data_IF_978868612365
#
_entry.id   IF_978868612365
#
_cell.length_a   1.000
_cell.length_b   1.000
_cell.length_c   1.000
_cell.angle_alpha   90.00
_cell.angle_beta   90.00
_cell.angle_gamma   90.00
#
_symmetry.space_group_name_H-M   'P 1'
#
loop_
_entity.id
_entity.type
_entity.pdbx_description
1 polymer ?
#
# COMPACT_ATOMS: atom_id res chain seq x y z
N UNK A 1 -30.74 -65.73 22.02
CA UNK A 1 -31.48 -64.19 22.50
C UNK A 1 -31.31 -62.85 22.36
N UNK A 2 -31.80 -62.27 21.51
CA UNK A 2 -33.01 -62.13 20.44
C UNK A 2 -33.80 -61.35 21.93
N UNK A 3 -33.47 -59.71 21.39
CA UNK A 3 -34.28 -58.45 21.83
C UNK A 3 -33.76 -57.57 21.24
N UNK A 4 -33.81 -56.12 20.48
CA UNK A 4 -34.80 -55.39 20.45
C UNK A 4 -36.42 -55.40 21.78
N UNK A 5 -36.80 -54.74 21.82
CA UNK A 5 -37.12 -53.10 21.13
C UNK A 5 -36.97 -52.11 22.66
N UNK A 6 -37.10 -50.53 22.50
CA UNK A 6 -37.40 -49.77 21.30
C UNK A 6 -36.06 -48.11 21.59
N UNK A 7 -36.12 -47.41 21.73
CA UNK A 7 -36.41 -46.40 20.36
C UNK A 7 -37.52 -45.09 21.59
N UNK A 8 -37.12 -43.77 21.82
CA UNK A 8 -37.92 -42.83 22.55
C UNK A 8 -36.90 -41.73 21.64
N UNK A 9 -38.12 -40.83 20.97
CA UNK A 9 -37.98 -39.72 20.42
C UNK A 9 -37.97 -38.83 21.40
N UNK A 10 -37.09 -37.65 22.16
CA UNK A 10 -37.80 -36.50 22.94
C UNK A 10 -37.22 -35.38 21.97
N UNK A 11 -38.07 -34.82 21.75
CA UNK A 11 -38.17 -33.44 20.28
C UNK A 11 -38.45 -31.99 21.69
N UNK A 12 -37.27 -31.54 21.72
CA UNK A 12 -37.53 -30.28 22.35
C UNK A 12 -36.83 -28.87 21.45
N UNK A 13 -38.16 -28.30 21.16
CA UNK A 13 -38.05 -27.02 20.38
C UNK A 13 -36.99 -26.26 20.99
N UNK A 14 -35.75 -25.70 20.92
CA UNK A 14 -35.60 -24.06 21.71
C UNK A 14 -35.62 -23.38 20.34
N UNK A 15 -36.26 -22.15 20.38
CA UNK A 15 -36.18 -21.25 19.73
C UNK A 15 -34.93 -20.11 20.15
N UNK A 16 -33.62 -20.55 19.20
CA UNK A 16 -32.48 -19.64 19.17
C UNK A 16 -32.84 -18.57 17.99
N UNK A 17 -33.37 -17.10 18.48
CA UNK A 17 -33.85 -16.60 17.78
C UNK A 17 -32.38 -15.96 17.36
N UNK A 18 -31.30 -16.09 16.36
CA UNK A 18 -30.39 -16.04 15.83
C UNK A 18 -30.00 -14.61 14.88
N UNK A 19 -30.03 -13.48 15.89
CA UNK A 19 -30.10 -12.26 15.76
C UNK A 19 -28.84 -12.72 14.57
N UNK A 20 -29.17 -12.06 13.56
CA UNK A 20 -28.04 -12.00 12.43
C UNK A 20 -27.03 -10.80 12.94
N UNK A 21 -26.18 -10.96 13.35
CA UNK A 21 -24.52 -10.00 13.65
C UNK A 21 -24.26 -10.41 12.41
N UNK A 22 -24.70 -9.30 11.32
CA UNK A 22 -24.27 -9.03 10.34
C UNK A 22 -22.38 -9.09 10.83
N UNK A 23 -21.94 -9.86 11.16
CA UNK A 23 -20.00 -9.60 10.76
C UNK A 23 -20.06 -9.22 9.69
N UNK A 24 -19.35 -8.07 9.44
CA UNK A 24 -18.52 -7.52 8.26
C UNK A 24 -17.84 -8.49 8.04
N UNK A 25 -18.20 -9.91 6.90
CA UNK A 25 -16.63 -10.94 6.66
C UNK A 25 -15.44 -10.07 6.44
N UNK A 26 -14.28 -10.33 6.89
CA UNK A 26 -12.99 -10.14 6.05
C UNK A 26 -13.00 -10.13 4.88
N UNK A 27 -13.10 -8.82 4.08
CA UNK A 27 -13.11 -9.24 2.44
C UNK A 27 -11.90 -10.23 2.08
N UNK A 28 -12.41 -11.20 1.78
CA UNK A 28 -11.80 -12.26 1.36
C UNK A 28 -10.59 -12.33 0.73
N UNK A 29 -9.59 -13.03 1.48
CA UNK A 29 -7.89 -12.49 1.64
C UNK A 29 -7.53 -11.83 0.05
N UNK A 30 -6.98 -11.00 -0.02
CA UNK A 30 -6.43 -10.38 -1.07
C UNK A 30 -5.17 -11.93 -1.26
N UNK A 31 -5.24 -12.74 -1.42
CA UNK A 31 -4.56 -13.86 -1.83
C UNK A 31 -4.43 -13.56 -3.70
N UNK A 32 -3.31 -12.75 -3.87
CA UNK A 32 -3.03 -12.18 -5.07
C UNK A 32 -3.27 -12.75 -6.47
N UNK A 33 -4.46 -12.60 -6.88
CA UNK A 33 -5.33 -13.42 -7.90
C UNK A 33 -4.65 -14.10 -9.01
N UNK A 34 -4.21 -15.16 -9.18
CA UNK A 34 -3.59 -15.90 -9.85
C UNK A 34 -3.94 -15.90 -11.17
N UNK A 35 -5.14 -15.21 -11.94
CA UNK A 35 -5.57 -14.99 -13.09
C UNK A 35 -3.76 -14.19 -14.02
N UNK A 36 -3.02 -13.42 -12.83
CA UNK A 36 -2.00 -13.15 -13.70
C UNK A 36 -1.43 -14.08 -14.58
N UNK A 37 -1.29 -15.34 -14.54
CA UNK A 37 -0.46 -16.42 -15.29
C UNK A 37 -1.19 -16.69 -16.50
N UNK A 38 -2.41 -16.38 -17.28
CA UNK A 38 -2.99 -16.35 -18.18
C UNK A 38 -3.21 -16.05 -19.34
N UNK A 39 -2.19 -14.79 -19.43
CA UNK A 39 -1.98 -13.98 -20.41
C UNK A 39 -0.65 -13.51 -20.38
N UNK A 40 0.37 -13.79 -20.84
CA UNK A 40 1.50 -13.49 -21.53
C UNK A 40 1.10 -13.22 -23.43
N UNK A 41 0.86 -11.84 -23.47
CA UNK A 41 0.42 -11.47 -24.74
C UNK A 41 1.09 -11.32 -25.34
N UNK A 42 1.51 -11.66 -26.69
CA UNK A 42 2.65 -11.26 -27.42
C UNK A 42 1.47 -10.73 -28.52
N UNK A 43 0.38 -9.97 -28.68
CA UNK A 43 -0.18 -9.36 -29.78
C UNK A 43 0.07 -8.38 -30.41
N UNK A 44 0.71 -8.49 -31.67
CA UNK A 44 1.27 -7.38 -32.47
C UNK A 44 0.53 -6.23 -32.63
N UNK A 45 1.13 -5.23 -31.97
CA UNK A 45 0.14 -3.71 -32.34
C UNK A 45 0.27 -3.48 -34.41
N UNK A 46 -1.04 -3.33 -34.46
CA UNK A 46 -1.24 -2.94 -36.24
C UNK A 46 -0.62 -1.45 -35.77
N UNK A 47 0.24 -1.38 -36.53
CA UNK A 47 0.40 0.17 -36.84
C UNK A 47 -0.91 1.23 -37.42
N UNK A 48 -1.58 1.12 -37.79
CA UNK A 48 -2.56 1.54 -38.01
C UNK A 48 -4.37 1.49 -36.91
N UNK A 49 -3.98 1.28 -35.65
CA UNK A 49 -4.45 1.02 -34.79
C UNK A 49 -4.38 2.88 -33.73
N UNK A 50 -5.44 3.34 -33.20
CA UNK A 50 -5.56 4.59 -32.60
C UNK A 50 -6.25 4.71 -30.94
N UNK A 51 -5.73 5.31 -30.61
CA UNK A 51 -6.36 5.66 -29.15
C UNK A 51 -6.71 6.78 -29.45
N UNK A 52 -8.03 7.12 -28.77
CA UNK A 52 -8.62 8.44 -28.97
C UNK A 52 -9.49 8.86 -28.05
N UNK A 53 -9.93 10.12 -28.04
CA UNK A 53 -10.99 11.19 -26.79
C UNK A 53 -11.96 11.54 -27.58
N UNK A 54 -13.30 11.62 -26.92
CA UNK A 54 -14.08 12.85 -27.33
C UNK A 54 -14.89 13.80 -26.35
N UNK A 55 -14.86 14.59 -26.58
CA UNK A 55 -15.64 15.64 -26.06
C UNK A 55 -15.79 17.16 -26.19
N UNK A 56 -17.91 16.56 -25.75
CA UNK A 56 -17.65 18.31 -26.75
C UNK A 56 -18.08 18.32 -28.28
N UNK A 57 -18.08 17.51 -28.83
CA UNK A 57 -18.17 17.51 -30.38
C UNK A 57 -16.63 17.46 -31.11
N UNK A 58 -15.67 17.51 -30.31
CA UNK A 58 -14.10 17.38 -30.30
C UNK A 58 -13.60 16.01 -30.32
N UNK A 59 -12.94 15.69 -31.37
CA UNK A 59 -12.40 14.38 -31.09
C UNK A 59 -10.78 14.17 -31.32
N UNK A 60 -9.92 13.83 -30.83
CA UNK A 60 -8.68 13.38 -31.11
C UNK A 60 -8.20 11.95 -31.36
N UNK A 61 -7.57 11.67 -32.12
CA UNK A 61 -6.74 10.28 -32.18
C UNK A 61 -5.69 10.19 -32.55
N UNK A 62 -4.49 9.78 -31.63
CA UNK A 62 -3.17 9.44 -31.51
C UNK A 62 -2.92 7.97 -31.85
N UNK A 63 -2.10 8.06 -32.54
CA UNK A 63 -1.47 7.01 -33.73
C UNK A 63 -1.12 6.16 -32.50
N UNK A 64 -1.50 4.76 -32.23
CA UNK A 64 -1.03 3.97 -31.06
C UNK A 64 0.09 3.04 -30.76
N UNK A 65 0.89 3.57 -32.12
CA UNK A 65 2.59 3.40 -31.89
C UNK A 65 3.79 4.84 -31.57
N UNK A 66 4.05 4.95 -30.40
CA UNK A 66 5.03 6.38 -30.61
C UNK A 66 6.11 5.69 -31.05
N UNK A 67 6.78 6.46 -31.93
CA UNK A 67 8.09 6.91 -32.52
C UNK A 67 9.03 7.78 -30.72
N UNK A 68 9.54 6.11 -30.68
CA UNK A 68 10.99 6.11 -29.60
C UNK A 68 12.28 6.28 -30.27
N UNK A 69 13.05 6.86 -29.86
CA UNK A 69 14.17 6.97 -30.82
C UNK A 69 15.21 7.81 -30.45
N UNK A 70 16.19 7.69 -30.77
CA UNK A 70 17.55 8.88 -30.67
C UNK A 70 17.41 9.95 -31.43
N UNK A 71 17.31 11.47 -31.20
CA UNK A 71 17.82 12.18 -31.87
C UNK A 71 18.63 13.11 -31.67
N UNK A 72 19.62 13.36 -32.28
CA UNK A 72 21.28 14.00 -31.86
C UNK A 72 21.73 13.03 -30.48
N UNK A 73 21.56 12.29 -30.49
CA UNK A 73 22.22 11.84 -29.09
C UNK A 73 21.45 11.99 -27.71
N UNK A 74 19.99 12.26 -27.78
CA UNK A 74 18.98 12.54 -26.59
C UNK A 74 18.02 11.63 -26.76
N UNK A 75 17.21 10.38 -26.34
CA UNK A 75 16.37 10.25 -26.28
C UNK A 75 15.06 10.82 -26.65
N UNK A 76 14.25 10.58 -27.28
CA UNK A 76 12.96 11.38 -28.24
C UNK A 76 12.17 10.56 -28.21
N UNK A 77 10.64 10.84 -27.80
CA UNK A 77 9.69 10.47 -28.14
C UNK A 77 8.39 11.23 -28.58
N UNK A 78 8.39 10.51 -29.95
CA UNK A 78 7.20 11.39 -30.95
C UNK A 78 6.05 10.68 -30.70
N UNK A 79 5.27 11.42 -30.76
CA UNK A 79 3.20 11.26 -30.89
C UNK A 79 2.70 11.76 -32.19
N UNK A 80 2.19 10.91 -33.07
CA UNK A 80 1.17 11.62 -33.96
C UNK A 80 -0.15 11.75 -33.41
N UNK A 81 -0.69 13.28 -33.59
CA UNK A 81 -2.18 13.66 -32.91
C UNK A 81 -2.92 14.87 -33.89
N UNK A 82 -4.05 13.77 -34.41
CA UNK A 82 -5.45 14.17 -35.33
C UNK A 82 -6.32 14.93 -34.54
N UNK A 83 -6.69 16.09 -34.71
CA UNK A 83 -8.34 16.44 -34.25
C UNK A 83 -9.01 16.07 -35.80
N UNK A 84 -10.49 16.01 -35.09
CA UNK A 84 -11.37 16.02 -36.12
C UNK A 84 -12.00 17.98 -36.53
N UNK A 85 -11.75 18.52 -35.77
CA UNK A 85 -11.75 20.23 -35.66
C UNK A 85 -10.18 21.09 -35.90
N UNK A 86 -10.50 22.02 -36.39
CA UNK A 86 -9.51 23.20 -36.31
C UNK A 86 -9.17 23.44 -35.08
N UNK A 87 -7.91 23.45 -34.46
CA UNK A 87 -7.18 24.20 -33.14
C UNK A 87 -6.45 25.02 -33.61
N UNK A 88 -6.32 25.75 -32.82
CA UNK A 88 -6.12 27.49 -32.90
C UNK A 88 -4.09 27.48 -32.29
N UNK A 89 -4.42 26.88 -30.76
CA UNK A 89 -2.81 26.17 -30.30
C UNK A 89 -3.29 25.12 -29.28
N UNK A 90 -2.03 24.24 -29.14
CA UNK A 90 -2.05 23.00 -27.81
C UNK A 90 -0.68 23.28 -27.32
N UNK A 91 -1.28 24.02 -26.25
CA UNK A 91 0.12 24.15 -25.16
C UNK A 91 0.41 23.12 -24.49
N UNK A 92 1.67 21.96 -24.11
CA UNK A 92 1.86 21.04 -23.25
C UNK A 92 2.22 21.63 -22.20
N UNK A 93 1.63 21.10 -21.00
CA UNK A 93 2.23 20.94 -19.58
C UNK A 93 2.53 19.69 -18.86
N UNK A 94 3.78 19.58 -18.26
CA UNK A 94 3.67 18.21 -17.17
C UNK A 94 4.62 18.95 -15.44
N UNK A 95 3.62 18.18 -14.58
CA UNK A 95 3.81 18.50 -13.25
C UNK A 95 5.00 18.30 -12.93
N UNK A 96 6.00 19.15 -12.13
CA UNK A 96 7.09 19.38 -11.72
C UNK A 96 8.00 19.19 -13.17
N UNK A 97 7.85 19.66 -14.56
CA UNK A 97 9.11 19.90 -15.51
C UNK A 97 10.38 20.77 -14.86
N UNK A 98 11.37 20.07 -14.58
CA UNK A 98 12.64 21.30 -14.34
C UNK A 98 13.10 21.14 -16.03
N UNK A 99 13.54 22.52 -15.97
CA UNK A 99 13.83 22.97 -17.57
C UNK A 99 15.20 21.42 -17.86
N UNK A 100 15.70 21.30 -16.63
CA UNK A 100 16.87 19.98 -17.01
C UNK A 100 16.57 18.48 -17.60
N UNK A 101 15.11 18.64 -17.24
CA UNK A 101 14.75 17.27 -17.63
C UNK A 101 14.36 16.67 -19.24
N UNK A 102 14.55 17.64 -19.53
CA UNK A 102 13.99 17.90 -20.92
C UNK A 102 12.61 18.91 -21.73
N UNK A 103 12.07 19.08 -22.67
CA UNK A 103 11.25 19.59 -23.11
C UNK A 103 10.38 19.08 -24.23
N UNK A 104 8.81 19.71 -24.47
CA UNK A 104 7.33 19.16 -25.15
C UNK A 104 7.43 20.24 -26.05
N UNK A 105 7.92 19.98 -27.35
CA UNK A 105 7.44 20.24 -28.83
C UNK A 105 6.58 19.90 -29.04
N UNK A 106 5.52 21.30 -29.54
CA UNK A 106 4.37 20.63 -30.65
C UNK A 106 4.89 21.10 -32.27
N UNK A 107 5.02 19.94 -32.81
CA UNK A 107 5.39 20.50 -34.57
C UNK A 107 4.41 20.31 -35.07
N UNK A 108 3.16 21.13 -35.75
CA UNK A 108 2.22 21.29 -36.36
C UNK A 108 2.67 21.27 -38.03
N UNK A 109 1.93 19.98 -38.39
CA UNK A 109 1.62 19.88 -40.02
C UNK A 109 0.49 20.02 -40.08
N UNK A 110 -0.40 21.00 -40.04
CA UNK A 110 -1.57 21.56 -40.17
C UNK A 110 -2.30 21.63 -39.59
N UNK A 111 -3.68 22.47 -39.15
CA UNK A 111 -4.72 22.74 -38.17
C UNK A 111 -5.87 22.01 -37.70
N UNK A 112 -5.36 20.55 -38.39
CA UNK A 112 -5.58 19.34 -37.86
C UNK A 112 -5.23 18.04 -37.41
N UNK A 113 -3.58 18.92 -37.25
CA UNK A 113 -2.67 17.38 -37.31
C UNK A 113 -1.11 17.88 -36.76
N UNK A 114 -1.05 17.42 -35.59
CA UNK A 114 0.38 17.93 -35.12
C UNK A 114 1.32 16.78 -34.39
N UNK A 115 2.49 16.56 -34.11
CA UNK A 115 3.55 15.94 -33.46
C UNK A 115 3.88 16.74 -31.99
N UNK A 116 3.32 15.85 -31.26
CA UNK A 116 4.26 16.35 -30.03
C UNK A 116 5.65 14.62 -30.06
N UNK A 117 6.53 16.06 -29.47
CA UNK A 117 8.27 15.36 -29.24
C UNK A 117 8.50 16.03 -27.90
N UNK A 118 8.69 14.59 -27.42
CA UNK A 118 9.31 15.20 -25.96
C UNK A 118 10.77 14.69 -26.38
N UNK A 119 11.58 15.72 -26.12
CA UNK A 119 12.71 15.71 -26.08
C UNK A 119 13.61 15.84 -24.75
N UNK A 120 14.38 14.34 -24.09
CA UNK A 120 15.34 14.99 -23.07
C UNK A 120 15.09 13.62 -22.20
N UNK A 121 16.36 13.26 -21.38
CA UNK A 121 16.20 11.97 -20.94
C UNK A 121 15.11 11.31 -19.91
N UNK A 122 15.46 12.66 -19.23
CA UNK A 122 14.04 12.83 -18.00
C UNK A 122 12.61 12.54 -18.26
N UNK A 123 12.74 13.59 -19.16
CA UNK A 123 11.12 13.60 -19.75
C UNK A 123 10.71 12.07 -19.99
N UNK A 124 11.48 11.70 -20.97
CA UNK A 124 11.30 10.73 -21.41
C UNK A 124 11.06 9.20 -20.86
N UNK A 125 12.23 9.29 -19.50
CA UNK A 125 11.59 8.58 -18.63
C UNK A 125 10.38 8.57 -17.93
N UNK A 126 10.37 10.06 -17.16
CA UNK A 126 8.88 9.89 -16.94
C UNK A 126 7.61 9.39 -17.75
N UNK A 127 7.44 9.97 -18.82
CA UNK A 127 6.45 9.27 -19.92
C UNK A 127 6.43 8.16 -19.85
N UNK A 128 7.59 7.52 -19.90
CA UNK A 128 7.64 5.74 -19.99
C UNK A 128 7.15 5.09 -18.48
N UNK A 129 7.36 5.59 -17.58
CA UNK A 129 7.18 5.43 -16.27
C UNK A 129 5.45 5.30 -16.00
N UNK A 130 4.87 6.06 -17.22
CA UNK A 130 2.97 6.21 -17.22
C UNK A 130 3.30 8.04 -16.62
N UNK A 131 3.60 8.59 -16.57
CA UNK A 131 3.29 9.99 -16.28
C UNK A 131 2.84 10.95 -17.45
N UNK A 132 1.82 11.08 -16.59
CA UNK A 132 0.44 11.85 -17.93
C UNK A 132 1.14 12.84 -18.78
N UNK A 133 0.87 13.08 -20.14
CA UNK A 133 1.48 14.23 -20.77
C UNK A 133 0.09 14.86 -20.74
N UNK A 134 -0.08 16.07 -20.29
CA UNK A 134 -1.27 17.11 -20.40
C UNK A 134 -0.83 18.31 -21.07
N UNK A 135 -2.38 18.56 -22.02
CA UNK A 135 -2.01 19.66 -22.85
C UNK A 135 -3.38 20.61 -22.85
N UNK A 136 -2.76 21.49 -22.75
CA UNK A 136 -4.23 22.49 -22.58
C UNK A 136 -4.56 23.13 -24.80
N UNK A 137 -5.96 22.65 -25.43
CA UNK A 137 -6.06 23.02 -26.35
C UNK A 137 -6.95 24.00 -26.86
N UNK A 138 -6.48 25.34 -27.50
CA UNK A 138 -7.74 25.96 -27.62
C UNK A 138 -8.49 25.76 -29.39
N UNK A 139 -9.76 25.95 -29.30
CA UNK A 139 -10.34 25.45 -30.52
C UNK A 139 -10.72 26.68 -31.30
N UNK A 140 -10.26 26.62 -32.72
CA UNK A 140 -10.25 28.04 -33.49
C UNK A 140 -11.45 28.01 -33.73
N UNK A 141 -12.72 27.71 -33.49
CA UNK A 141 -14.21 27.98 -34.02
C UNK A 141 -14.94 28.33 -32.87
N UNK A 142 -14.65 27.74 -31.84
CA UNK A 142 -15.82 28.25 -30.32
C UNK A 142 -14.31 28.65 -29.44
N UNK A 143 -14.72 29.51 -28.69
CA UNK A 143 -14.26 29.43 -26.83
C UNK A 143 -14.48 28.36 -26.33
N UNK A 144 -13.44 27.70 -25.69
CA UNK A 144 -13.61 26.61 -24.70
C UNK A 144 -12.41 25.92 -24.79
N UNK A 145 -11.70 26.17 -24.02
CA UNK A 145 -9.92 25.44 -23.28
C UNK A 145 -11.25 23.93 -23.15
N UNK A 146 -10.04 22.45 -23.55
CA UNK A 146 -10.39 21.59 -22.93
C UNK A 146 -8.99 21.09 -22.73
N UNK A 147 -8.90 20.23 -21.60
CA UNK A 147 -7.56 19.48 -21.37
C UNK A 147 -7.33 18.07 -22.05
N UNK A 148 -6.43 17.72 -22.62
CA UNK A 148 -5.95 16.45 -23.00
C UNK A 148 -5.35 15.50 -22.01
N UNK A 149 -5.49 14.54 -21.76
CA UNK A 149 -4.20 13.62 -21.05
C UNK A 149 -3.74 12.50 -21.71
N UNK A 150 -2.42 12.09 -22.09
CA UNK A 150 -2.02 11.11 -22.79
C UNK A 150 -0.93 10.33 -21.67
N UNK A 151 -1.04 8.89 -21.79
CA UNK A 151 -0.21 8.37 -21.51
C UNK A 151 -0.01 7.01 -22.17
N UNK A 152 1.41 6.72 -21.84
CA UNK A 152 2.37 6.12 -22.79
C UNK A 152 3.18 4.61 -21.98
N UNK A 153 3.01 3.97 -22.67
CA UNK A 153 3.80 2.51 -21.73
C UNK A 153 4.74 2.23 -22.77
N UNK A 154 6.08 1.58 -22.13
CA UNK A 154 7.38 0.84 -23.33
C UNK A 154 6.75 -0.25 -23.17
N UNK A 155 7.47 -1.09 -24.16
CA UNK A 155 6.76 -1.94 -24.95
C UNK A 155 7.59 -3.01 -25.92
N UNK A 156 7.21 -3.76 -25.82
CA UNK A 156 8.18 -5.10 -26.99
C UNK A 156 8.08 -5.42 -27.80
N UNK A 157 8.54 -5.64 -29.00
CA UNK A 157 7.86 -5.63 -30.18
C UNK A 157 8.76 -6.27 -31.39
N UNK A 158 7.59 -6.64 -32.45
CA UNK A 158 8.22 -7.48 -33.55
C UNK A 158 8.95 -8.67 -33.24
N UNK A 159 8.41 -9.32 -32.62
CA UNK A 159 9.22 -10.32 -31.92
C UNK A 159 9.80 -11.77 -32.96
N UNK A 160 10.95 -12.27 -32.94
CA UNK A 160 11.56 -12.93 -33.34
C UNK A 160 12.38 -14.35 -33.36
N UNK A 161 12.61 -15.38 -33.55
CA UNK A 161 13.06 -16.29 -32.97
C UNK A 161 11.99 -17.59 -32.85
N UNK A 162 12.45 -18.47 -31.68
CA UNK A 162 12.13 -19.70 -30.88
C UNK A 162 12.40 -19.54 -29.51
N UNK A 163 11.49 -19.78 -28.61
CA UNK A 163 12.23 -19.29 -27.49
C UNK A 163 11.51 -19.44 -26.34
N UNK A 164 11.59 -18.95 -25.04
CA UNK A 164 10.96 -18.22 -23.87
C UNK A 164 9.62 -17.17 -24.46
N UNK A 165 8.16 -17.17 -24.04
CA UNK A 165 7.27 -16.40 -24.70
C UNK A 165 7.49 -15.02 -23.36
N UNK A 166 7.47 -13.81 -23.87
CA UNK A 166 7.62 -12.86 -23.40
C UNK A 166 6.80 -11.47 -23.38
N UNK A 167 5.94 -11.24 -22.29
CA UNK A 167 5.11 -10.30 -22.66
C UNK A 167 5.46 -8.76 -22.60
N UNK A 168 4.34 -8.61 -23.83
CA UNK A 168 4.56 -7.05 -24.77
C UNK A 168 4.50 -6.15 -23.63
N UNK A 169 4.18 -5.90 -22.56
CA UNK A 169 4.52 -5.01 -21.82
C UNK A 169 5.96 -4.70 -20.68
N UNK A 170 6.46 -3.24 -21.44
CA UNK A 170 7.70 -3.21 -20.15
C UNK A 170 6.78 -2.35 -18.32
N UNK A 171 6.92 -3.24 -17.50
CA UNK A 171 6.08 -2.68 -16.52
C UNK A 171 6.56 -2.21 -15.79
N UNK A 172 6.52 -0.77 -15.49
CA UNK A 172 7.16 0.15 -14.75
C UNK A 172 6.74 0.12 -13.29
N UNK A 173 8.15 -0.97 -11.97
CA UNK A 173 8.01 -1.18 -11.16
C UNK A 173 9.02 -0.20 -9.90
N UNK A 174 8.61 -0.31 -8.85
CA UNK A 174 9.67 0.41 -7.79
C UNK A 174 10.62 -0.92 -7.01
N UNK A 175 11.80 -0.92 -7.07
CA UNK A 175 12.57 -1.68 -6.56
C UNK A 175 13.32 -1.25 -5.63
N UNK A 176 13.93 -1.62 -4.18
CA UNK A 176 15.24 -0.67 -3.54
C UNK A 176 16.37 -0.38 -4.01
N UNK A 177 16.57 0.67 -3.74
CA UNK A 177 18.32 1.00 -3.83
C UNK A 177 18.53 2.55 -4.71
N UNK A 178 19.21 2.84 -5.44
CA UNK A 178 20.06 4.19 -5.77
C UNK A 178 19.48 4.74 -7.08
N UNK A 179 18.72 3.56 -8.27
CA UNK A 179 18.18 3.82 -9.46
C UNK A 179 17.06 2.76 -9.07
N UNK A 180 15.89 3.34 -8.29
CA UNK A 180 15.03 2.61 -8.05
C UNK A 180 14.04 1.98 -9.25
N UNK A 181 13.93 3.01 -10.17
CA UNK A 181 13.18 2.40 -11.39
C UNK A 181 13.47 1.43 -12.09
N UNK A 182 13.03 -0.04 -12.00
CA UNK A 182 13.14 -0.85 -13.22
C UNK A 182 11.92 -1.39 -14.36
N UNK A 183 11.92 -1.57 -15.21
CA UNK A 183 11.13 -2.21 -16.40
C UNK A 183 11.28 -3.34 -16.74
N UNK A 184 10.13 -3.98 -16.05
CA UNK A 184 9.82 -5.56 -15.45
C UNK A 184 9.09 -6.01 -16.92
N UNK A 185 9.55 -7.15 -17.21
CA UNK A 185 8.75 -8.32 -18.58
C UNK A 185 9.06 -9.29 -17.55
N UNK A 186 7.72 -9.80 -18.06
CA UNK A 186 7.21 -11.53 -17.56
C UNK A 186 7.82 -12.41 -18.44
N UNK A 187 8.29 -13.31 -18.24
CA UNK A 187 8.56 -14.92 -19.29
C UNK A 187 7.98 -15.75 -18.95
N UNK A 188 7.54 -16.66 -20.06
CA UNK A 188 6.99 -17.73 -19.36
C UNK A 188 8.26 -18.62 -20.36
N UNK A 189 9.15 -19.68 -19.27
CA UNK A 189 10.41 -19.99 -19.64
C UNK A 189 10.10 -21.54 -19.98
N UNK A 190 9.10 -22.15 -19.40
CA UNK A 190 9.15 -23.76 -19.42
C UNK A 190 10.03 -24.46 -18.01
N UNK A 191 10.06 -24.03 -16.68
CA UNK A 191 11.15 -24.25 -16.23
C UNK A 191 12.54 -23.78 -16.68
N UNK A 192 12.99 -23.57 -17.66
CA UNK A 192 14.06 -23.60 -17.87
C UNK A 192 14.89 -21.88 -17.75
N UNK A 193 16.46 -22.08 -17.38
CA UNK A 193 16.90 -20.83 -16.77
C UNK A 193 16.93 -20.02 -17.82
N UNK A 194 16.54 -18.64 -17.95
CA UNK A 194 16.80 -17.30 -18.97
C UNK A 194 18.47 -17.10 -18.81
N UNK A 195 18.88 -16.57 -19.98
CA UNK A 195 19.70 -15.37 -20.43
C UNK A 195 19.55 -14.44 -21.17
N UNK A 196 19.74 -13.22 -20.64
CA UNK A 196 19.97 -12.00 -21.38
C UNK A 196 20.64 -11.00 -22.26
N UNK A 197 20.68 -11.16 -22.70
CA UNK A 197 21.64 -10.57 -23.99
C UNK A 197 22.11 -9.00 -23.73
N UNK A 198 21.63 -7.97 -22.61
CA UNK A 198 21.57 -6.59 -22.27
C UNK A 198 21.77 -6.85 -20.68
N UNK A 199 22.34 -5.77 -20.09
CA UNK A 199 22.28 -5.35 -18.65
C UNK A 199 20.86 -5.54 -18.05
N UNK A 200 20.79 -6.29 -17.26
CA UNK A 200 19.10 -6.35 -16.71
C UNK A 200 19.33 -7.51 -15.63
N UNK A 201 18.51 -7.30 -14.95
CA UNK A 201 18.19 -8.24 -13.54
C UNK A 201 17.48 -9.40 -13.78
N UNK A 202 17.54 -10.88 -13.74
CA UNK A 202 16.95 -12.11 -13.99
C UNK A 202 16.76 -12.59 -12.92
N UNK A 203 15.35 -12.79 -12.61
CA UNK A 203 15.00 -13.09 -11.35
C UNK A 203 14.06 -14.54 -11.73
N UNK A 204 14.59 -15.95 -11.30
CA UNK A 204 13.68 -16.93 -11.41
C UNK A 204 12.63 -17.33 -10.65
N UNK A 205 11.25 -17.21 -10.66
CA UNK A 205 10.32 -17.37 -10.14
C UNK A 205 9.93 -19.17 -9.61
N UNK A 206 10.92 -18.96 -8.23
CA UNK A 206 11.00 -20.35 -7.56
C UNK A 206 10.13 -21.53 -7.62
N UNK A 207 8.76 -20.88 -8.08
CA UNK A 207 7.59 -21.80 -8.11
C UNK A 207 6.50 -22.10 -9.48
N UNK A 208 7.09 -21.29 -10.08
CA UNK A 208 6.47 -21.04 -12.01
C UNK A 208 7.64 -21.51 -12.99
N UNK A 209 6.92 -22.06 -13.74
CA UNK A 209 7.49 -21.53 -15.27
C UNK A 209 7.86 -20.38 -15.46
N UNK A 210 7.94 -19.34 -14.84
CA UNK A 210 8.35 -18.06 -15.30
C UNK A 210 9.43 -17.58 -14.87
N UNK A 211 10.16 -16.28 -14.80
CA UNK A 211 11.06 -15.69 -14.44
C UNK A 211 11.07 -14.01 -14.97
N UNK A 212 11.07 -13.10 -14.28
CA UNK A 212 10.83 -11.61 -14.33
C UNK A 212 12.22 -11.15 -14.88
N UNK A 213 12.15 -10.31 -15.64
CA UNK A 213 13.45 -9.48 -16.15
C UNK A 213 13.48 -8.07 -15.88
N UNK A 214 14.44 -7.11 -15.55
CA UNK A 214 14.48 -5.86 -14.88
C UNK A 214 15.33 -5.11 -15.77
N UNK A 215 14.91 -4.27 -16.33
CA UNK A 215 15.62 -3.38 -17.39
C UNK A 215 15.92 -1.74 -16.66
N UNK A 216 17.14 -1.52 -16.73
CA UNK A 216 17.57 -0.19 -16.31
C UNK A 216 16.73 0.85 -17.55
N UNK A 217 16.33 2.05 -17.25
CA UNK A 217 16.14 3.38 -18.22
C UNK A 217 17.42 3.01 -19.47
N UNK A 218 18.72 3.28 -18.96
CA UNK A 218 20.05 3.52 -19.58
C UNK A 218 20.28 1.94 -20.50
N UNK A 219 19.82 0.50 -19.72
CA UNK A 219 19.78 -0.49 -21.02
C UNK A 219 18.68 -0.21 -21.98
N UNK A 220 17.42 0.70 -21.85
CA UNK A 220 16.71 0.43 -23.08
C UNK A 220 16.91 1.55 -24.04
N UNK A 221 17.71 3.11 -23.25
CA UNK A 221 18.45 4.23 -24.28
C UNK A 221 19.58 3.41 -25.28
N UNK A 222 20.36 2.69 -24.24
CA UNK A 222 21.44 1.65 -25.40
C UNK A 222 20.64 0.69 -25.95
N UNK A 223 19.92 0.22 -26.10
CA UNK A 223 19.13 -0.38 -27.12
C UNK A 223 18.17 0.16 -28.03
N UNK A 224 18.00 1.60 -28.05
CA UNK A 224 17.62 2.54 -29.34
C UNK A 224 18.93 2.66 -30.07
N UNK A 225 19.89 3.22 -28.96
CA UNK A 225 21.07 3.79 -29.51
C UNK A 225 22.09 2.78 -30.81
N UNK A 226 21.99 1.74 -30.19
CA UNK A 226 22.66 0.42 -31.12
C UNK A 226 20.87 0.42 -32.88
N UNK A 227 20.12 0.61 -32.06
CA UNK A 227 19.25 -0.05 -33.11
C UNK A 227 18.85 -1.50 -32.87
N UNK A 228 18.91 -2.01 -31.59
CA UNK A 228 19.48 -3.30 -31.07
C UNK A 228 17.93 -4.20 -31.07
N UNK A 229 18.04 -5.29 -30.26
CA UNK A 229 17.14 -6.44 -30.33
C UNK A 229 17.38 -7.32 -29.01
N UNK A 230 16.98 -6.95 -27.58
CA UNK A 230 16.74 -7.51 -26.60
C UNK A 230 16.70 -9.00 -26.65
N UNK A 231 17.16 -10.46 -26.49
CA UNK A 231 17.28 -11.49 -27.08
C UNK A 231 17.07 -12.10 -25.27
N UNK A 232 16.01 -12.93 -25.32
CA UNK A 232 15.59 -13.91 -24.49
C UNK A 232 15.98 -15.49 -24.74
N UNK A 233 16.78 -15.93 -24.28
CA UNK A 233 17.79 -17.20 -24.71
C UNK A 233 17.26 -18.10 -23.59
N UNK A 234 17.17 -19.49 -24.08
CA UNK A 234 16.76 -20.92 -23.37
C UNK A 234 17.10 -21.84 -23.63
N UNK A 235 17.62 -22.78 -22.86
CA UNK A 235 17.71 -23.95 -23.76
C UNK A 235 16.58 -24.63 -24.90
N UNK A 236 15.59 -24.03 -25.19
CA UNK A 236 14.57 -24.09 -26.34
C UNK A 236 14.57 -23.14 -27.16
N UNK A 237 15.85 -22.65 -27.29
CA UNK A 237 16.06 -21.03 -28.63
C UNK A 237 15.97 -19.89 -27.95
N UNK A 238 16.31 -18.67 -28.68
CA UNK A 238 16.32 -17.82 -28.46
C UNK A 238 15.39 -17.09 -29.07
N UNK A 239 14.35 -16.13 -28.71
CA UNK A 239 13.79 -15.25 -28.92
C UNK A 239 13.57 -13.57 -28.93
N UNK A 240 13.36 -12.80 -29.81
CA UNK A 240 14.36 -11.40 -29.65
C UNK A 240 13.65 -10.30 -30.09
N UNK A 241 13.44 -9.08 -29.33
CA UNK A 241 12.04 -7.74 -29.43
C UNK A 241 13.24 -6.94 -29.88
N UNK A 242 12.67 -5.58 -30.02
CA UNK A 242 12.48 -4.33 -30.25
C UNK A 242 11.68 -3.61 -29.15
N UNK A 243 12.94 -2.96 -28.37
CA UNK A 243 12.19 -1.77 -27.37
C UNK A 243 11.32 -0.82 -28.20
N UNK A 244 9.93 -0.25 -27.93
CA UNK A 244 9.57 0.85 -28.52
C UNK A 244 8.24 1.69 -27.37
N UNK A 245 7.46 2.31 -27.35
CA UNK A 245 6.37 3.08 -27.03
C UNK A 245 5.35 3.04 -27.59
N UNK A 246 3.81 3.02 -26.85
CA UNK A 246 2.73 2.71 -27.40
C UNK A 246 1.84 3.59 -26.48
N UNK A 247 1.00 4.59 -26.83
CA UNK A 247 0.03 5.13 -26.76
C UNK A 247 -1.33 4.25 -25.83
N UNK A 248 -1.32 4.54 -24.64
CA UNK A 248 -2.37 3.70 -23.88
C UNK A 248 -3.70 3.87 -23.61
N UNK A 249 -3.62 5.49 -23.35
CA UNK A 249 -4.51 6.12 -22.85
C UNK A 249 -4.77 7.61 -23.49
N UNK A 250 -5.70 8.01 -24.23
CA UNK A 250 -5.75 9.72 -24.54
C UNK A 250 -7.32 10.13 -24.00
N UNK A 251 -7.16 10.71 -23.39
CA UNK A 251 -8.21 11.14 -22.43
C UNK A 251 -8.59 12.65 -22.67
N UNK A 252 -9.95 13.26 -22.37
CA UNK A 252 -10.32 14.83 -22.92
C UNK A 252 -11.12 15.30 -21.53
N UNK A 253 -10.75 16.08 -21.03
CA UNK A 253 -12.12 17.04 -19.85
C UNK A 253 -11.92 18.02 -19.74
N UNK A 254 -12.78 18.69 -19.61
CA UNK A 254 -12.91 20.23 -19.45
C UNK A 254 -12.78 21.04 -17.97
N UNK A 255 -12.57 20.14 -16.86
CA UNK A 255 -11.73 20.49 -16.13
C UNK A 255 -10.61 21.52 -16.36
N UNK A 256 -10.34 22.68 -15.79
CA UNK A 256 -8.74 23.41 -15.57
C UNK A 256 -7.78 22.87 -14.99
N UNK A 257 -6.75 23.72 -16.01
CA UNK A 257 -4.90 22.88 -15.85
C UNK A 257 -4.62 22.55 -14.21
N UNK A 258 -5.28 23.61 -13.40
CA UNK A 258 -5.47 23.72 -11.78
C UNK A 258 -6.11 22.34 -11.41
N UNK A 259 -7.22 21.95 -11.51
CA UNK A 259 -8.49 20.87 -11.27
C UNK A 259 -7.30 19.32 -11.96
N UNK A 260 -7.09 19.64 -13.11
CA UNK A 260 -6.02 18.27 -13.38
C UNK A 260 -4.96 17.99 -12.89
N UNK A 261 -4.12 19.16 -12.32
CA UNK A 261 -2.65 18.59 -11.70
C UNK A 261 -3.07 18.52 -10.42
N UNK A 262 -3.94 18.91 -9.82
CA UNK A 262 -4.37 18.63 -8.59
C UNK A 262 -5.09 17.49 -8.20
N UNK A 263 -5.74 16.50 -9.34
CA UNK A 263 -6.41 15.67 -9.58
C UNK A 263 -5.02 14.06 -9.71
N UNK A 264 -3.65 14.57 -9.89
CA UNK A 264 -2.90 13.72 -11.03
C UNK A 264 -1.97 13.52 -9.72
N UNK A 265 -0.93 12.37 -9.21
CA UNK A 265 -0.19 12.19 -8.32
C UNK A 265 -0.72 12.46 -6.68
N UNK A 266 -2.00 12.01 -6.64
CA UNK A 266 -2.82 12.13 -5.11
C UNK A 266 -1.91 10.75 -4.41
N UNK A 267 -1.50 10.61 -3.58
CA UNK A 267 -1.11 9.18 -2.45
C UNK A 267 -2.58 8.77 -2.22
N UNK A 268 -2.66 7.04 -3.07
CA UNK A 268 -3.90 6.46 -2.07
C UNK A 268 -3.46 5.87 -1.40
N UNK A 269 -4.71 6.00 0.32
CA UNK A 269 -4.65 5.04 1.22
C UNK A 269 -3.98 3.72 1.38
N UNK A 270 -4.88 3.36 0.41
CA UNK A 270 -4.25 1.52 0.48
C UNK A 270 -2.57 1.09 0.04
N UNK A 271 -2.30 2.21 -0.80
CA UNK A 271 -0.75 2.33 -1.08
C UNK A 271 0.37 2.49 -0.16
N UNK A 272 -0.32 4.12 0.25
CA UNK A 272 0.36 4.08 1.86
C UNK A 272 0.49 3.16 2.96
N UNK A 273 -0.55 2.52 3.24
CA UNK A 273 -0.56 1.45 4.59
C UNK A 273 -0.17 0.38 3.93
N UNK A 274 0.52 -0.25 2.62
CA UNK A 274 1.01 -0.79 1.76
C UNK A 274 2.81 -0.32 2.08
N UNK A 275 2.97 0.64 1.91
CA UNK A 275 4.23 1.06 2.05
C UNK A 275 4.68 0.70 3.79
N UNK A 276 3.97 1.33 4.74
CA UNK A 276 3.86 0.94 5.80
C UNK A 276 4.30 -0.45 6.20
N UNK A 277 4.00 -1.55 5.36
CA UNK A 277 3.91 -2.87 5.46
C UNK A 277 5.22 -3.65 5.00
N UNK A 278 5.86 -3.11 3.74
CA UNK A 278 6.65 -4.37 3.71
C UNK A 278 7.89 -3.43 3.63
N UNK A 279 8.67 -4.81 4.22
CA UNK A 279 9.64 -5.05 4.74
C UNK A 279 11.06 -5.06 3.82
N UNK A 280 10.58 -5.69 2.00
CA UNK A 280 10.82 -6.00 1.48
C UNK A 280 11.74 -5.12 0.44
N UNK A 281 12.15 -5.42 -0.36
CA UNK A 281 12.97 -4.27 -1.53
C UNK A 281 12.20 -4.48 -2.90
N UNK A 282 10.96 -4.83 -2.44
CA UNK A 282 10.00 -5.33 -4.25
C UNK A 282 8.58 -4.41 -3.68
N UNK A 283 8.77 -2.89 -3.19
CA UNK A 283 7.93 -2.06 -3.10
C UNK A 283 6.60 -2.04 -3.82
N UNK A 284 6.83 -2.20 -4.99
CA UNK A 284 5.78 -2.99 -6.59
C UNK A 284 4.68 -3.57 -6.57
N UNK A 285 4.73 -4.46 -4.80
CA UNK A 285 3.60 -5.22 -4.37
C UNK A 285 2.39 -3.97 -4.21
N UNK A 286 2.74 -3.15 -3.84
CA UNK A 286 1.92 -1.50 -3.26
C UNK A 286 1.35 -0.42 -4.33
N UNK A 287 1.79 -0.69 -5.54
CA UNK A 287 0.95 -0.38 -6.63
C UNK A 287 2.13 -0.02 -7.82
N UNK A 288 1.67 0.70 -9.02
CA UNK A 288 2.27 0.85 -10.63
C UNK A 288 3.48 2.67 -9.81
N UNK A 289 4.63 2.34 -9.91
CA UNK A 289 5.59 3.20 -9.83
C UNK A 289 5.45 4.20 -9.60
N UNK A 290 4.39 4.81 -10.05
CA UNK A 290 4.01 6.29 -10.07
C UNK A 290 2.91 6.27 -8.50
N UNK A 291 2.41 5.30 -8.53
CA UNK A 291 1.50 5.37 -7.23
C UNK A 291 2.27 5.33 -5.65
N UNK A 292 3.43 4.31 -5.87
CA UNK A 292 4.42 4.22 -4.97
C UNK A 292 5.39 5.66 -4.90
N UNK A 293 6.10 6.10 -5.67
CA UNK A 293 6.79 7.12 -5.84
C UNK A 293 5.74 8.56 -5.00
N UNK A 294 4.62 8.39 -5.65
CA UNK A 294 3.50 10.25 -4.95
C UNK A 294 3.33 9.46 -3.58
N UNK A 295 3.46 8.35 -3.08
CA UNK A 295 2.91 8.37 -1.83
C UNK A 295 4.54 8.09 -0.52
N UNK A 296 5.89 8.25 -1.22
CA UNK A 296 6.99 8.13 -0.51
C UNK A 296 7.63 9.17 0.03
N UNK A 297 6.92 10.50 0.03
CA UNK A 297 6.77 11.96 0.29
C UNK A 297 5.51 12.71 1.09
N UNK A 298 4.24 11.62 0.90
CA UNK A 298 3.58 11.99 1.44
C UNK A 298 3.36 11.98 2.76
N UNK A 299 2.50 13.15 4.03
CA UNK A 299 2.61 12.83 5.11
C UNK A 299 0.85 12.27 5.20
N UNK A 300 1.17 11.29 6.58
CA UNK A 300 -0.01 10.68 7.30
C UNK A 300 -1.26 11.57 7.17
N UNK A 301 -0.80 12.28 7.44
CA UNK A 301 -2.63 13.56 7.60
C UNK A 301 -3.39 13.95 5.87
N UNK A 302 -2.11 14.23 5.23
CA UNK A 302 -2.29 14.48 3.59
C UNK A 302 -3.57 13.84 3.05
N UNK A 303 -2.92 12.06 3.48
CA UNK A 303 -3.35 10.90 2.76
C UNK A 303 -4.41 10.51 3.39
N UNK A 304 -4.83 10.78 4.74
CA UNK A 304 -5.60 10.46 5.65
C UNK A 304 -7.01 11.45 6.17
N UNK A 305 -6.10 12.59 5.94
CA UNK A 305 -6.97 13.81 6.88
C UNK A 305 -6.77 13.98 8.31
N UNK A 306 -6.75 15.21 9.03
CA UNK A 306 -7.22 15.06 10.72
C UNK A 306 -8.24 14.45 11.22
N UNK A 307 -8.29 13.24 11.74
CA UNK A 307 -8.72 12.63 12.30
C UNK A 307 -9.42 12.88 13.84
N UNK A 308 -10.50 13.36 14.23
CA UNK A 308 -10.47 13.23 16.07
C UNK A 308 -10.14 12.20 16.29
N UNK A 309 -9.67 12.39 18.12
CA UNK A 309 -9.29 11.78 19.05
C UNK A 309 -10.28 10.58 19.32
N UNK A 310 -10.06 9.51 19.14
CA UNK A 310 -10.75 8.02 19.98
C UNK A 310 -9.72 6.83 20.01
N UNK A 311 -10.23 6.30 20.40
CA UNK A 311 -9.41 4.69 20.73
C UNK A 311 -10.35 3.54 20.18
N UNK A 312 -9.92 3.15 18.70
CA UNK A 312 -10.29 2.13 18.29
C UNK A 312 -9.79 0.65 18.81
N UNK A 313 -10.70 -0.21 18.93
CA UNK A 313 -10.25 -1.02 19.61
C UNK A 313 -9.77 -2.16 18.94
N UNK A 314 -8.46 -3.10 18.85
CA UNK A 314 -7.84 -4.06 17.87
C UNK A 314 -7.44 -5.35 18.95
N UNK A 315 -7.10 -6.03 18.02
CA UNK A 315 -6.90 -7.60 18.53
C UNK A 315 -5.54 -7.31 19.32
N UNK A 316 -5.80 -8.01 20.37
CA UNK A 316 -4.22 -8.05 21.09
C UNK A 316 -3.56 -8.94 20.13
N UNK A 317 -2.16 -8.59 20.26
CA UNK A 317 -0.87 -9.69 19.61
C UNK A 317 -1.08 -10.72 20.17
N UNK A 318 -0.55 -11.75 19.26
CA UNK A 318 -0.86 -12.94 19.73
C UNK A 318 0.56 -13.80 20.64
N UNK A 319 1.70 -12.72 20.20
CA UNK A 319 2.26 -12.64 21.59
C UNK A 319 2.04 -12.22 22.94
N UNK A 320 1.45 -11.67 23.09
CA UNK A 320 1.02 -10.74 24.41
C UNK A 320 -0.35 -11.52 25.00
N UNK A 321 -0.96 -12.44 24.42
CA UNK A 321 -2.10 -13.26 24.18
C UNK A 321 -1.85 -14.32 25.11
N UNK A 322 -0.55 -14.61 24.45
CA UNK A 322 -0.07 -16.35 24.81
C UNK A 322 1.10 -15.72 26.40
N UNK A 323 1.23 -14.71 26.95
CA UNK A 323 1.61 -14.63 27.80
C UNK A 323 0.88 -14.10 28.78
N UNK A 324 -0.45 -13.94 28.52
CA UNK A 324 -1.57 -13.71 29.02
C UNK A 324 -2.04 -14.46 29.57
N UNK A 325 -2.30 -15.80 28.55
CA UNK A 325 -2.86 -16.53 28.95
C UNK A 325 -1.58 -17.86 30.56
N UNK A 326 -0.29 -17.56 29.86
CA UNK A 326 0.76 -17.96 30.93
C UNK A 326 0.42 -17.19 32.29
N UNK A 327 0.25 -15.79 32.40
CA UNK A 327 -0.12 -14.94 33.59
C UNK A 327 -0.86 -15.53 34.58
N UNK A 328 -2.44 -15.84 33.96
CA UNK A 328 -3.37 -16.36 34.32
C UNK A 328 -2.95 -17.98 34.56
N UNK A 329 -2.38 -18.69 34.20
CA UNK A 329 -1.95 -19.97 34.37
C UNK A 329 -0.87 -20.06 35.62
N UNK A 330 -0.39 -18.94 36.15
CA UNK A 330 0.45 -18.93 37.04
C UNK A 330 0.02 -18.19 38.63
N UNK A 331 -0.79 -17.89 38.14
CA UNK A 331 -2.03 -16.87 39.46
C UNK A 331 -1.69 -17.45 40.42
N UNK A 332 -0.98 -18.37 41.33
CA UNK A 332 -0.96 -18.97 42.77
C UNK A 332 -0.42 -18.28 43.31
N UNK A 333 -0.85 -17.61 43.94
CA UNK A 333 -0.11 -16.32 44.59
C UNK A 333 0.15 -17.32 46.32
N UNK A 334 1.01 -17.62 47.07
CA UNK A 334 1.15 -18.42 48.23
C UNK A 334 0.78 -17.49 49.44
N UNK A 335 -0.10 -18.45 50.55
CA UNK A 335 -0.24 -18.11 51.67
C UNK A 335 -1.30 -16.82 51.96
N UNK A 336 -2.49 -17.14 51.46
CA UNK A 336 -3.74 -15.94 52.04
C UNK A 336 -3.51 -14.96 50.71
N UNK A 337 -3.00 -14.86 49.99
CA UNK A 337 -2.71 -13.22 49.20
C UNK A 337 -3.60 -13.61 47.59
N UNK A 338 -4.14 -13.00 46.62
CA UNK A 338 -4.65 -12.96 45.33
C UNK A 338 -3.87 -11.87 44.31
N UNK A 339 -3.49 -12.85 43.00
CA UNK A 339 -3.65 -11.23 42.24
C UNK A 339 -4.46 -12.32 41.29
N UNK A 340 -4.95 -11.41 40.44
CA UNK A 340 -5.67 -11.73 38.80
C UNK A 340 -5.57 -10.26 37.94
N UNK A 341 -5.24 -10.53 36.58
CA UNK A 341 -5.47 -9.96 35.59
C UNK A 341 -6.76 -10.77 34.90
N UNK A 342 -7.84 -9.78 35.15
CA UNK A 342 -8.95 -9.90 34.85
C UNK A 342 -9.83 -9.66 32.97
N UNK A 343 -9.13 -8.22 32.65
CA UNK A 343 -8.74 -8.11 31.17
C UNK A 343 -7.05 -7.93 30.48
N UNK A 344 -7.46 -7.87 29.55
CA UNK A 344 -6.03 -7.45 28.54
C UNK A 344 -7.21 -6.71 27.54
N UNK A 345 -6.44 -5.64 27.17
CA UNK A 345 -7.16 -4.74 25.40
C UNK A 345 -6.41 -3.81 24.98
N UNK A 346 -6.48 -4.13 23.73
CA UNK A 346 -5.40 -3.02 22.77
C UNK A 346 -6.35 -2.66 22.43
N UNK A 347 -5.60 -1.28 21.97
CA UNK A 347 -6.39 -0.10 20.91
C UNK A 347 -5.46 0.70 20.65
N UNK A 348 -5.93 1.46 19.89
CA UNK A 348 -5.12 2.21 18.43
C UNK A 348 -5.64 3.27 18.60
N UNK A 349 -4.90 4.34 18.48
CA UNK A 349 -5.13 5.60 17.70
C UNK A 349 -5.36 5.90 16.20
N UNK A 350 -5.85 6.90 15.67
CA UNK A 350 -6.21 7.23 13.96
C UNK A 350 -4.64 7.55 13.96
N UNK A 351 -4.54 7.30 12.52
CA UNK A 351 -2.81 7.72 12.07
C UNK A 351 -2.52 8.74 11.68
N UNK A 352 -3.96 9.46 11.39
CA UNK A 352 -3.57 11.25 12.11
C UNK A 352 -4.35 11.39 12.80
N UNK A 353 -3.52 12.18 13.86
CA UNK A 353 -4.98 13.01 14.74
C UNK A 353 -4.62 14.30 14.54
N UNK A 354 -6.30 15.03 14.83
CA UNK A 354 -6.47 16.19 14.66
C UNK A 354 -5.30 17.28 15.77
N UNK A 355 -5.41 16.19 16.60
CA UNK A 355 -4.41 16.83 18.04
C UNK A 355 -4.08 15.61 18.56
N UNK A 356 -2.45 16.18 19.14
CA UNK A 356 -1.45 15.15 19.70
C UNK A 356 -2.10 14.25 20.80
N UNK A 357 -2.06 12.83 20.87
CA UNK A 357 -2.84 11.85 21.66
C UNK A 357 -1.93 12.17 23.11
N UNK A 358 -3.00 12.27 24.26
CA UNK A 358 -2.17 12.43 25.63
C UNK A 358 -2.88 11.15 26.75
N UNK A 359 -2.06 11.00 27.66
CA UNK A 359 -2.68 10.02 28.40
C UNK A 359 -3.84 10.41 29.07
N UNK A 360 -3.86 11.41 29.11
CA UNK A 360 -5.24 12.04 30.16
C UNK A 360 -6.19 11.91 28.94
N UNK A 361 -6.14 12.40 27.65
CA UNK A 361 -7.27 12.10 26.82
C UNK A 361 -7.38 10.36 26.63
N UNK A 362 -6.49 10.05 26.46
CA UNK A 362 -6.82 8.47 26.85
C UNK A 362 -7.60 8.00 27.59
N UNK A 363 -7.42 8.54 28.84
CA UNK A 363 -7.90 7.74 30.26
C UNK A 363 -9.28 8.20 30.32
N UNK A 364 -9.80 9.79 29.60
CA UNK A 364 -10.99 10.42 28.95
C UNK A 364 -11.48 9.35 28.54
N UNK A 365 -10.93 9.12 27.52
CA UNK A 365 -11.50 8.30 26.49
C UNK A 365 -12.25 6.68 27.15
N UNK A 366 -10.83 6.00 27.85
CA UNK A 366 -11.56 4.78 28.29
C UNK A 366 -12.89 5.03 29.54
N UNK A 367 -12.90 6.05 30.07
CA UNK A 367 -13.77 5.92 31.40
C UNK A 367 -15.21 7.17 30.59
N UNK A 368 -15.25 7.56 29.25
CA UNK A 368 -16.23 7.79 29.13
C UNK A 368 -17.77 7.54 29.36
N UNK A 369 -17.57 6.23 29.52
CA UNK A 369 -18.80 5.58 29.62
C UNK A 369 -19.35 5.45 31.29
N UNK A 370 -18.24 6.16 32.06
CA UNK A 370 -18.20 5.72 33.50
C UNK A 370 -19.25 6.89 34.35
N UNK A 371 -19.88 6.38 35.51
CA UNK A 371 -20.69 7.46 36.45
C UNK A 371 -19.46 8.78 36.90
N UNK A 372 -18.54 9.10 36.63
CA UNK A 372 -17.64 10.13 36.95
C UNK A 372 -17.37 10.80 36.16
N UNK A 373 -16.53 11.87 36.62
CA UNK A 373 -16.30 12.80 35.10
C UNK A 373 -15.02 12.57 35.06
N UNK A 374 -14.90 12.05 33.46
CA UNK A 374 -13.31 11.52 33.18
C UNK A 374 -12.20 11.89 33.15
N UNK A 375 -12.26 13.44 33.60
CA UNK A 375 -10.54 14.01 33.95
C UNK A 375 -10.83 14.19 35.31
N UNK A 376 -11.78 14.01 36.12
CA UNK A 376 -10.81 13.64 38.03
C UNK A 376 -10.75 12.60 37.78
N UNK A 377 -11.03 11.12 36.83
CA UNK A 377 -10.36 9.73 36.95
C UNK A 377 -8.98 10.03 37.26
N UNK A 378 -8.27 10.77 35.91
CA UNK A 378 -7.02 10.94 35.64
C UNK A 378 -6.21 11.46 37.04
N UNK A 379 -6.90 12.16 37.78
CA UNK A 379 -6.22 13.27 38.64
C UNK A 379 -6.03 12.06 40.26
N UNK A 380 -6.88 10.62 39.86
CA UNK A 380 -6.90 9.68 41.03
C UNK A 380 -5.82 9.15 41.39
N UNK A 381 -5.13 8.56 39.59
CA UNK A 381 -4.45 8.11 39.17
C UNK A 381 -2.41 8.14 39.69
N UNK A 382 -1.73 7.65 38.83
CA UNK A 382 -0.41 8.15 38.77
C UNK A 382 0.29 7.87 37.18
N UNK A 383 0.78 8.54 37.02
CA UNK A 383 1.85 8.35 35.93
C UNK A 383 3.35 7.65 36.64
N UNK A 384 3.94 6.18 36.05
CA UNK A 384 4.21 5.35 36.30
C UNK A 384 5.81 5.54 35.16
N UNK A 385 6.85 5.55 35.71
CA UNK A 385 8.25 5.84 34.89
C UNK A 385 8.67 4.61 34.32
N UNK A 386 8.98 4.17 32.84
CA UNK A 386 9.19 2.62 32.65
C UNK A 386 10.00 1.77 33.08
N UNK A 387 11.29 2.43 33.97
CA UNK A 387 11.45 1.20 34.88
C UNK A 387 11.11 0.63 36.02
N UNK A 388 9.74 1.81 36.49
CA UNK A 388 8.84 1.45 37.62
C UNK A 388 8.23 -0.10 37.52
N UNK A 389 7.78 -0.17 35.54
CA UNK A 389 6.78 -1.02 35.37
C UNK A 389 6.81 -2.82 36.00
N UNK A 390 8.44 -2.72 35.78
CA UNK A 390 8.61 -4.39 36.91
C UNK A 390 8.52 -4.47 38.36
N UNK A 391 8.07 -3.31 39.24
CA UNK A 391 7.41 -2.97 40.59
C UNK A 391 5.48 -2.93 40.38
N UNK A 392 4.97 -3.10 39.39
CA UNK A 392 3.29 -2.96 39.37
C UNK A 392 2.83 -4.32 39.44
N UNK A 393 1.74 -4.44 40.13
CA UNK A 393 1.20 -6.32 40.32
C UNK A 393 1.16 -6.81 39.23
N UNK A 394 0.55 -6.58 37.64
CA UNK A 394 0.70 -7.00 37.11
C UNK A 394 2.26 -7.95 35.82
N UNK A 395 2.97 -7.06 36.64
CA UNK A 395 4.06 -7.64 36.30
C UNK A 395 5.44 -7.89 37.04
N UNK A 396 4.97 -7.94 38.40
CA UNK A 396 6.17 -8.00 39.62
C UNK A 396 5.53 -9.34 39.75
N UNK A 397 6.73 -10.32 39.57
CA UNK A 397 6.41 -11.65 40.06
C UNK A 397 6.47 -12.34 41.59
N UNK A 398 5.78 -11.37 41.97
CA UNK A 398 5.43 -11.80 43.59
C UNK A 398 3.83 -11.81 43.82
N UNK A 399 2.96 -11.09 42.40
CA UNK A 399 1.68 -11.57 42.23
C UNK A 399 1.27 -12.74 41.75
N UNK A 400 2.22 -12.69 40.26
CA UNK A 400 2.13 -13.73 39.71
C UNK A 400 3.03 -14.52 39.11
N UNK A 401 3.72 -16.03 38.31
CA UNK A 401 5.22 -15.91 38.30
C UNK A 401 5.29 -15.75 36.91
N UNK A 402 4.26 -15.35 36.25
CA UNK A 402 4.46 -15.11 34.75
C UNK A 402 4.35 -13.40 34.46
N UNK A 403 4.54 -12.45 35.70
CA UNK A 403 4.60 -11.46 35.10
C UNK A 403 5.25 -11.08 34.69
N UNK A 404 6.66 -10.99 35.01
CA UNK A 404 8.15 -10.83 33.92
C UNK A 404 7.85 -10.88 32.52
N UNK A 405 6.98 -12.06 32.27
CA UNK A 405 7.37 -12.42 30.76
C UNK A 405 6.00 -11.93 30.28
N UNK A 406 4.79 -11.51 30.88
CA UNK A 406 4.12 -10.56 30.15
C UNK A 406 4.15 -9.33 29.71
N UNK A 407 5.37 -8.52 30.62
CA UNK A 407 5.87 -7.13 30.73
C UNK A 407 7.00 -7.52 29.51
N UNK A 408 7.61 -8.70 29.18
CA UNK A 408 8.33 -9.18 28.10
C UNK A 408 8.17 -9.02 27.08
N UNK A 409 6.79 -9.90 26.83
CA UNK A 409 5.82 -9.87 25.37
C UNK A 409 5.44 -8.14 25.17
N UNK A 410 4.74 -7.73 25.79
CA UNK A 410 4.89 -5.95 25.40
C UNK A 410 5.52 -5.04 25.30
N UNK A 411 7.04 -5.62 26.11
CA UNK A 411 8.24 -4.43 25.65
C UNK A 411 8.42 -4.83 24.22
N UNK A 412 8.64 -6.47 23.90
CA UNK A 412 8.90 -7.52 22.52
C UNK A 412 8.34 -6.80 21.75
N UNK A 413 6.82 -6.70 22.04
CA UNK A 413 6.22 -6.73 20.69
C UNK A 413 6.23 -4.47 19.75
N UNK A 414 6.21 -3.49 21.38
CA UNK A 414 6.65 -2.32 20.39
C UNK A 414 8.00 -2.02 21.27
N UNK A 415 8.86 -2.95 20.58
CA UNK A 415 10.28 -2.49 20.89
C UNK A 415 11.01 -1.33 20.01
N UNK A 416 11.80 -0.98 20.97
CA UNK A 416 12.14 0.71 20.07
C UNK A 416 10.91 1.64 20.92
N UNK A 417 9.74 1.98 20.96
CA UNK A 417 8.85 2.66 21.21
C UNK A 417 9.39 3.18 22.56
N UNK A 418 8.70 4.54 22.99
CA UNK A 418 8.77 5.50 24.04
C UNK A 418 7.48 4.80 24.86
N UNK A 419 7.40 4.05 26.25
CA UNK A 419 5.79 4.27 26.59
C UNK A 419 6.06 4.93 27.48
N UNK A 420 4.58 5.40 28.10
CA UNK A 420 4.31 6.26 29.11
C UNK A 420 3.33 5.63 29.43
N UNK A 421 3.18 5.19 30.84
CA UNK A 421 2.39 4.59 31.45
C UNK A 421 1.36 5.00 32.90
N UNK A 422 0.26 4.75 33.41
CA UNK A 422 -0.53 5.20 34.25
C UNK A 422 -1.12 4.18 34.75
N UNK A 423 -1.23 4.33 36.00
CA UNK A 423 -2.03 3.15 37.08
C UNK A 423 -3.23 4.00 37.74
N UNK A 424 -4.05 3.31 37.84
CA UNK A 424 -4.87 3.42 39.02
C UNK A 424 -5.03 2.34 40.02
N UNK A 425 -5.19 2.65 40.96
CA UNK A 425 -5.78 1.42 42.15
C UNK A 425 -6.92 2.53 43.14
N UNK A 426 -7.72 1.39 43.16
CA UNK A 426 -9.46 1.41 44.15
C UNK A 426 -9.70 0.24 44.75
N UNK A 427 -9.54 0.34 46.63
CA UNK A 427 -9.95 -0.27 47.68
C UNK A 427 -11.63 -0.55 47.50
N UNK A 428 -11.73 -2.09 46.95
CA UNK A 428 -12.82 -2.87 46.52
C UNK A 428 -13.27 -3.60 47.87
N UNK A 429 -14.36 -3.15 48.23
CA UNK A 429 -15.14 -4.22 49.77
C UNK A 429 -14.90 -5.63 49.47
N UNK A 430 -14.65 -6.20 50.22
CA UNK A 430 -14.46 -7.88 51.00
C UNK A 430 -14.83 -8.08 51.92
N UNK A 431 -14.94 -9.56 52.40
CA UNK A 431 -14.97 -9.64 53.39
C UNK A 431 -14.09 -10.28 54.52
N UNK A 432 -13.90 -9.91 55.21
CA UNK A 432 -13.00 -10.66 56.56
C UNK A 432 -11.17 -10.24 55.23
N UNK A 433 -10.93 -9.51 54.52
CA UNK A 433 -9.78 -9.48 53.75
C UNK A 433 -9.97 -7.95 53.42
N UNK A 434 -8.06 -7.75 52.90
CA UNK A 434 -8.43 -6.44 52.02
C UNK A 434 -8.01 -6.53 50.28
N UNK A 435 -8.95 -5.92 49.71
CA UNK A 435 -8.79 -5.93 48.40
C UNK A 435 -8.75 -4.65 47.63
N UNK A 436 -7.90 -4.87 46.45
CA UNK A 436 -8.03 -3.64 45.43
C UNK A 436 -8.41 -3.92 44.25
N UNK A 437 -9.20 -3.30 43.13
CA UNK A 437 -8.51 -2.98 41.86
C UNK A 437 -7.57 -2.06 41.43
N UNK A 438 -6.79 -2.61 40.29
CA UNK A 438 -6.11 -2.51 39.48
C UNK A 438 -6.70 -2.15 38.13
N UNK A 439 -6.07 -0.88 37.66
CA UNK A 439 -5.84 -0.64 36.48
C UNK A 439 -4.54 -0.13 35.50
N UNK A 440 -3.88 -0.48 34.72
CA UNK A 440 -2.90 0.30 34.19
C UNK A 440 -2.61 -0.16 32.69
N UNK A 441 -2.87 1.46 32.46
CA UNK A 441 -2.76 1.99 30.87
C UNK A 441 -0.99 2.16 30.55
N UNK A 442 -1.05 1.11 29.49
CA UNK A 442 0.74 1.72 28.92
C UNK A 442 -0.05 2.05 27.40
N UNK A 443 0.93 3.60 26.97
CA UNK A 443 0.33 4.52 26.04
C UNK A 443 1.87 4.25 25.19
N UNK A 444 2.15 4.01 24.01
CA UNK A 444 2.95 3.89 22.92
C UNK A 444 2.68 4.84 21.83
N UNK A 445 3.63 6.20 22.06
CA UNK A 445 3.06 7.36 21.08
C UNK A 445 3.96 7.27 19.58
N UNK A 446 4.72 6.61 19.67
CA UNK A 446 5.41 6.49 18.37
C UNK A 446 4.53 5.17 17.45
N UNK A 447 4.02 4.78 18.09
CA UNK A 447 2.89 3.57 17.49
C UNK A 447 1.61 4.11 17.67
N UNK A 448 1.29 4.68 18.11
CA UNK A 448 -0.67 4.88 18.55
C UNK A 448 -0.71 3.93 18.78
N UNK A 449 -0.77 3.51 19.97
CA UNK A 449 -1.06 1.75 20.71
C UNK A 449 -1.38 2.10 21.86
N UNK A 450 -2.28 1.75 22.52
CA UNK A 450 -2.55 1.59 24.26
C UNK A 450 -3.10 -0.36 24.27
N UNK A 451 -1.82 -0.49 25.59
CA UNK A 451 -2.51 -1.51 26.20
C UNK A 451 -2.76 -1.13 27.59
N UNK A 452 -4.22 -1.85 27.78
CA UNK A 452 -5.05 -1.55 28.76
C UNK A 452 -4.96 -2.90 29.79
N UNK A 453 -4.48 -2.96 30.79
CA UNK A 453 -4.93 -3.95 31.85
C UNK A 453 -5.54 -4.05 32.98
N UNK A 454 -6.93 -4.46 33.08
CA UNK A 454 -7.43 -4.44 34.41
C UNK A 454 -7.68 -5.71 35.26
N UNK A 455 -7.50 -5.36 36.77
CA UNK A 455 -7.34 -6.68 37.50
C UNK A 455 -7.76 -6.48 38.79
N UNK A 456 -6.69 -7.18 39.81
CA UNK A 456 -6.93 -6.42 41.02
C UNK A 456 -6.14 -7.41 42.03
N UNK A 457 -5.79 -6.96 43.10
CA UNK A 457 -4.97 -8.28 44.07
C UNK A 457 -5.86 -8.06 45.81
N UNK A 458 -4.76 -9.05 46.61
CA UNK A 458 -5.70 -8.83 47.51
C UNK A 458 -5.35 -9.85 48.70
N UNK A 459 -5.32 -10.13 50.23
CA UNK A 459 -5.31 -11.12 51.34
C UNK A 459 -6.13 -11.20 51.77
N UNK A 460 -7.07 -12.47 52.73
CA UNK A 460 -7.56 -12.71 54.07
C UNK A 460 -6.94 -12.07 55.18
N UNK A 461 -7.83 -11.78 56.36
CA UNK A 461 -7.00 -10.92 57.43
C UNK A 461 -6.63 -11.72 58.60
#
# INVERSE_FOLDING_TARGET
>A
MKTRYDLIIGATLFWAQSLGITACAPETDGAADSSWVSQVDESPIVASAKTGASLGGVTLDADAVADLAIDAGTPTLRVHVRANVGLADVRPFVRESSPADGEVEVVWQDARNFDLVLRGAGLVKRALFGQRILMALDLAAAPGAMIAQLSIEPRLYGFRGQGPFAQAALTPVYVGGPDPLRYRVLLDTRGASVEVDAPAAVTPHPTKDTATVDLSFDTIVGLLEDGARIAFSTVFGTKTAQVGARVVSFELTSATEAEVLASTDVCEAWVFQCLGRVESEEISLCGTYLQVTGCLEADVCEVFGPQAFRLDAVEVPASIAAAQAAHAASASAPGFQWCQLSTLEAYALPECLATPGTMEAIVAEIFAGSWQEPAAVFEFGREVPADALTSLGFFGAACAAGGPELLAAIVAEFQGSQVIAWQYEEPTACHNCTSSRDLVILFYPDRGRIIVLEGGHGYDS
#
